data_IF_405643850759
#
_entry.id   IF_405643850759
#
_cell.length_a   1.000
_cell.length_b   1.000
_cell.length_c   1.000
_cell.angle_alpha   90.00
_cell.angle_beta   90.00
_cell.angle_gamma   90.00
#
_symmetry.space_group_name_H-M   'P 1'
#
loop_
_entity.id
_entity.type
_entity.pdbx_description
1 polymer ?
#
# COMPACT_ATOMS: atom_id res chain seq x y z
N UNK A 1 6.89 16.61 -10.90
CA UNK A 1 5.85 15.28 -11.54
C UNK A 1 4.67 16.28 -12.20
N UNK A 2 4.70 16.79 -13.55
CA UNK A 2 3.87 17.27 -14.50
C UNK A 2 2.28 16.37 -15.65
N UNK A 3 1.32 16.50 -15.27
CA UNK A 3 0.76 16.07 -16.00
C UNK A 3 0.86 16.14 -17.61
N UNK A 4 0.26 15.34 -18.79
CA UNK A 4 -0.15 15.80 -20.01
C UNK A 4 -0.45 17.40 -20.27
N UNK A 5 -1.03 17.57 -19.79
CA UNK A 5 -0.77 19.18 -19.83
C UNK A 5 -0.21 20.03 -19.46
N UNK A 6 0.54 19.49 -19.13
CA UNK A 6 1.96 20.73 -18.23
C UNK A 6 1.75 21.49 -16.94
N UNK A 7 0.35 21.17 -16.15
CA UNK A 7 -0.07 20.95 -14.37
C UNK A 7 0.73 20.24 -13.91
N UNK A 8 1.38 20.61 -12.40
CA UNK A 8 1.56 19.87 -11.38
C UNK A 8 0.28 19.05 -11.64
N UNK A 9 0.73 17.53 -11.00
CA UNK A 9 -0.01 16.59 -10.58
C UNK A 9 -0.66 16.65 -9.43
N UNK A 10 -2.10 16.69 -9.28
CA UNK A 10 -2.85 16.70 -8.12
C UNK A 10 -2.50 15.42 -7.41
N UNK A 11 -2.68 14.92 -6.37
CA UNK A 11 -2.53 13.69 -5.38
C UNK A 11 -3.87 13.09 -5.44
N UNK A 12 -5.10 13.95 -5.21
CA UNK A 12 -5.86 13.71 -5.60
C UNK A 12 -6.54 12.64 -6.54
N UNK A 13 -6.66 13.63 -7.91
CA UNK A 13 -7.05 13.23 -9.58
C UNK A 13 -5.47 11.95 -9.48
N UNK A 14 -4.56 11.72 -8.96
CA UNK A 14 -3.58 10.69 -9.34
C UNK A 14 -4.35 9.34 -8.81
N UNK A 15 -4.48 9.64 -7.36
CA UNK A 15 -5.04 8.43 -6.74
C UNK A 15 -6.51 8.18 -7.54
N UNK A 16 -7.30 9.04 -7.50
CA UNK A 16 -8.50 8.61 -8.68
C UNK A 16 -8.37 8.22 -10.17
N UNK A 17 -7.20 8.51 -10.59
CA UNK A 17 -6.67 7.67 -12.05
C UNK A 17 -6.68 6.13 -11.47
N UNK A 18 -5.40 6.46 -10.79
CA UNK A 18 -4.74 4.44 -10.28
C UNK A 18 -6.15 3.77 -9.77
N UNK A 19 -6.98 4.09 -9.50
CA UNK A 19 -8.38 3.38 -8.93
C UNK A 19 -9.36 3.50 -9.69
N UNK A 20 -9.57 4.37 -11.23
CA UNK A 20 -10.42 4.01 -12.02
C UNK A 20 -9.30 2.92 -13.08
N UNK A 21 -8.09 3.28 -13.31
CA UNK A 21 -7.50 2.00 -14.07
C UNK A 21 -7.73 0.63 -13.56
N UNK A 22 -7.97 0.40 -11.64
CA UNK A 22 -7.53 -0.69 -11.35
C UNK A 22 -9.42 -1.09 -12.14
N UNK A 23 -10.55 -0.56 -11.78
CA UNK A 23 -11.72 -0.72 -11.98
C UNK A 23 -11.78 -1.36 -13.06
N UNK A 24 -11.20 -0.40 -14.42
CA UNK A 24 -10.87 -1.33 -15.69
C UNK A 24 -10.40 -2.46 -16.05
N UNK A 25 -9.82 -2.81 -15.25
CA UNK A 25 -9.19 -4.62 -15.04
C UNK A 25 -10.42 -5.37 -15.22
N UNK A 26 -11.50 -5.01 -14.45
CA UNK A 26 -12.30 -5.99 -14.78
C UNK A 26 -11.93 -7.31 -14.20
N UNK A 27 -11.36 -7.10 -12.85
CA UNK A 27 -10.96 -8.65 -12.45
C UNK A 27 -11.95 -9.21 -11.39
N UNK A 28 -12.32 -10.14 -11.68
CA UNK A 28 -13.78 -10.59 -10.77
C UNK A 28 -13.94 -10.66 -9.42
N UNK A 29 -12.48 -10.96 -8.45
CA UNK A 29 -12.20 -10.73 -7.33
C UNK A 29 -12.40 -9.18 -6.62
N UNK A 30 -12.22 -8.39 -7.63
CA UNK A 30 -12.29 -6.96 -7.34
C UNK A 30 -13.50 -6.51 -7.14
N UNK A 31 -14.92 -7.02 -7.70
CA UNK A 31 -16.36 -6.54 -7.99
C UNK A 31 -17.09 -6.61 -6.71
N UNK A 32 -16.38 -8.05 -6.13
CA UNK A 32 -17.11 -8.24 -4.79
C UNK A 32 -16.63 -7.98 -3.60
N UNK A 33 -15.80 -6.74 -3.79
CA UNK A 33 -14.95 -6.17 -2.55
C UNK A 33 -15.49 -4.88 -1.61
N UNK A 34 -15.82 -5.51 -0.63
CA UNK A 34 -16.15 -4.54 0.82
C UNK A 34 -15.41 -3.02 0.27
N UNK A 35 -14.29 -3.41 0.24
CA UNK A 35 -13.05 -2.30 0.29
C UNK A 35 -12.48 -2.40 -0.83
N UNK A 36 -12.55 -1.30 -1.94
CA UNK A 36 -12.01 -0.66 -2.70
C UNK A 36 -10.40 -0.90 -3.05
N UNK A 37 -9.76 -1.53 -4.00
CA UNK A 37 -8.07 -1.50 -4.05
C UNK A 37 -7.82 0.04 -4.66
N UNK A 38 -6.84 0.74 -3.91
CA UNK A 38 -6.76 2.05 -4.06
C UNK A 38 -5.10 2.43 -4.06
N UNK A 39 -4.54 3.55 -4.57
CA UNK A 39 -3.06 3.40 -4.44
C UNK A 39 -2.68 3.39 -2.98
N UNK A 40 -2.95 3.75 -2.03
CA UNK A 40 -2.65 3.19 -1.17
C UNK A 40 -2.63 1.95 -0.35
N UNK A 41 -3.86 1.14 -1.08
CA UNK A 41 -3.48 -0.60 -1.16
C UNK A 41 -2.40 -0.80 -1.22
N UNK A 42 -1.90 -0.27 -2.74
CA UNK A 42 -0.71 -1.04 -3.30
C UNK A 42 0.72 -0.57 -2.66
N UNK A 43 0.42 0.79 -1.97
CA UNK A 43 1.58 1.53 -0.78
C UNK A 43 1.74 0.31 0.08
N UNK A 44 0.29 0.10 0.93
CA UNK A 44 0.57 -0.90 1.63
C UNK A 44 1.24 -2.43 1.20
N UNK A 45 0.32 -2.39 0.52
CA UNK A 45 1.06 -4.18 0.27
C UNK A 45 2.54 -4.32 -0.41
N UNK A 46 3.15 -2.95 -0.87
CA UNK A 46 4.76 -3.09 -0.86
C UNK A 46 5.56 -3.32 -0.01
N UNK A 47 4.99 -2.31 1.36
CA UNK A 47 5.88 -2.43 2.33
C UNK A 47 5.71 -3.56 3.19
N UNK A 48 4.83 -4.47 2.83
CA UNK A 48 4.21 -5.92 3.70
C UNK A 48 5.08 -7.12 3.02
N UNK A 49 4.99 -6.52 1.38
CA UNK A 49 6.40 -7.82 0.73
C UNK A 49 7.60 -7.22 0.97
N UNK A 50 7.81 -6.27 1.49
CA UNK A 50 9.52 -5.75 1.58
C UNK A 50 9.63 -6.70 2.62
N UNK A 51 9.30 -6.49 3.61
CA UNK A 51 9.39 -6.71 4.95
C UNK A 51 9.42 -8.72 4.87
N UNK A 52 7.98 -9.10 4.70
CA UNK A 52 8.16 -10.31 4.56
C UNK A 52 9.17 -11.56 3.37
N UNK A 53 9.46 -10.59 2.68
CA UNK A 53 10.34 -11.30 1.38
C UNK A 53 11.66 -10.96 2.52
N UNK A 54 12.61 -10.41 3.59
CA UNK A 54 13.38 -10.17 3.89
C UNK A 54 14.16 -9.48 2.96
N UNK A 55 13.50 -8.25 2.15
CA UNK A 55 14.62 -7.72 1.23
C UNK A 55 15.18 -6.39 1.50
N UNK A 56 14.48 -5.70 2.09
CA UNK A 56 14.82 -4.48 2.63
C UNK A 56 14.71 -4.24 4.49
N UNK A 57 16.18 -3.79 4.87
CA UNK A 57 16.14 -2.93 6.58
C UNK A 57 14.91 -2.23 6.36
N UNK A 58 14.76 -1.49 7.76
CA UNK A 58 13.65 -0.69 8.15
C UNK A 58 14.35 0.59 7.29
N UNK A 59 15.60 0.97 6.94
CA UNK A 59 16.33 2.03 6.95
C UNK A 59 15.83 2.10 5.71
N UNK A 60 15.60 1.14 4.23
CA UNK A 60 15.91 1.02 2.95
C UNK A 60 14.12 0.84 3.07
N UNK A 61 13.33 0.43 3.75
CA UNK A 61 11.97 0.70 3.90
C UNK A 61 11.49 2.01 3.79
N UNK A 62 11.93 2.66 5.24
CA UNK A 62 11.46 4.31 5.02
C UNK A 62 12.04 5.28 4.02
N UNK A 63 13.34 4.96 3.26
CA UNK A 63 13.58 5.56 2.40
C UNK A 63 12.32 5.51 1.02
N UNK A 64 12.32 3.88 0.94
CA UNK A 64 11.44 3.93 -0.22
C UNK A 64 9.73 4.16 -0.17
N UNK A 65 9.50 4.51 1.29
CA UNK A 65 8.22 5.35 1.78
C UNK A 65 8.32 6.15 1.67
N UNK A 66 9.71 7.08 1.70
CA UNK A 66 9.56 9.15 1.76
C UNK A 66 9.22 9.05 3.14
N UNK A 67 9.21 8.24 4.26
CA UNK A 67 8.96 8.41 5.68
C UNK A 67 10.02 9.31 5.76
N UNK A 68 10.17 10.97 6.58
CA UNK A 68 11.18 11.61 7.28
C UNK A 68 11.68 10.96 8.63
N UNK A 69 10.56 10.18 9.19
CA UNK A 69 11.38 9.93 9.98
C UNK A 69 11.29 8.16 10.59
N UNK A 70 11.74 7.78 11.06
CA UNK A 70 11.81 6.31 10.97
C UNK A 70 11.30 5.54 12.09
N UNK A 71 10.04 6.38 12.93
CA UNK A 71 9.17 6.09 13.74
C UNK A 71 7.88 5.67 12.98
N UNK A 72 7.87 6.50 12.13
CA UNK A 72 6.87 6.56 11.14
C UNK A 72 6.96 5.08 10.41
N UNK A 73 8.03 4.87 9.64
CA UNK A 73 7.85 3.17 9.46
C UNK A 73 8.00 1.99 10.71
N UNK A 74 8.38 2.46 11.42
CA UNK A 74 8.28 1.37 13.26
C UNK A 74 6.65 1.07 13.59
N UNK A 75 6.18 2.29 14.03
CA UNK A 75 4.81 2.51 14.18
C UNK A 75 3.99 2.16 12.89
N UNK A 76 3.86 1.78 11.52
CA UNK A 76 3.71 1.14 10.51
C UNK A 76 3.60 -0.41 10.80
N UNK A 77 5.25 -0.98 10.75
CA UNK A 77 5.37 -2.54 10.73
C UNK A 77 4.85 -3.04 12.12
N UNK A 78 5.03 -2.48 13.26
CA UNK A 78 4.12 -2.74 14.59
C UNK A 78 2.76 -2.71 14.31
N UNK A 79 1.88 -1.97 13.99
CA UNK A 79 0.22 -2.21 13.35
C UNK A 79 0.01 -2.65 12.59
N UNK A 80 1.24 -3.63 11.35
CA UNK A 80 1.05 -4.93 10.64
C UNK A 80 1.36 -5.94 11.82
N UNK A 81 2.14 -6.33 12.35
CA UNK A 81 2.64 -7.31 13.41
C UNK A 81 1.22 -7.37 14.07
N UNK A 82 1.11 -6.59 14.39
CA UNK A 82 -0.69 -6.64 15.51
C UNK A 82 -1.40 -7.15 14.54
N UNK A 83 -1.80 -6.98 13.59
CA UNK A 83 -2.66 -7.17 12.61
C UNK A 83 -2.22 -8.97 11.87
N UNK A 84 -1.32 -9.19 11.98
CA UNK A 84 -0.91 -10.87 11.44
C UNK A 84 -1.33 -11.46 12.89
N UNK A 85 -0.84 -11.18 13.94
CA UNK A 85 -0.80 -11.64 15.26
C UNK A 85 -2.69 -11.88 15.45
N UNK A 86 -3.41 -10.88 15.60
CA UNK A 86 -5.08 -11.14 15.51
C UNK A 86 -5.66 -11.79 14.89
N UNK A 87 -4.92 -12.28 13.26
CA UNK A 87 -5.29 -13.15 12.16
C UNK A 87 -4.78 -14.42 12.53
N UNK A 88 -3.66 -14.82 13.39
CA UNK A 88 -3.47 -15.78 13.51
C UNK A 88 -4.29 -16.61 14.19
N UNK A 89 -4.98 -16.98 14.65
CA UNK A 89 -5.86 -17.68 14.94
C UNK A 89 -6.96 -18.14 13.88
N UNK A 90 -6.80 -17.83 12.59
CA UNK A 90 -7.97 -17.97 12.19
C UNK A 90 -6.68 -19.07 10.29
N UNK A 91 -6.07 -19.91 11.12
CA UNK A 91 -4.92 -20.11 9.91
C UNK A 91 -4.91 -21.83 10.66
N UNK A 92 -4.86 -22.30 11.23
CA UNK A 92 -5.84 -24.02 11.62
C UNK A 92 -6.84 -24.53 11.18
N UNK A 93 -7.32 -25.04 10.70
CA UNK A 93 -8.73 -25.71 9.95
C UNK A 93 -8.68 -26.43 8.89
#
# INVERSE_FOLDING_TARGET
>A
MVNQRGNFYNPKTLSNQVTDMIKKTNLDFLQYRENPVTAHTFRHAFAIMAVEQGNADLYHLMQTLGHENIQTTKIYLEKHMKRENNVGTSRIC
#
